data_IF_922211615236
#
_entry.id   IF_922211615236
#
_cell.length_a   1.000
_cell.length_b   1.000
_cell.length_c   1.000
_cell.angle_alpha   90.00
_cell.angle_beta   90.00
_cell.angle_gamma   90.00
#
_symmetry.space_group_name_H-M   'P 1'
#
loop_
_entity.id
_entity.type
_entity.pdbx_description
1 polymer ?
#
# COMPACT_ATOMS: atom_id res chain seq x y z
N UNK A 1 16.24 29.40 6.71
CA UNK A 1 16.15 28.15 5.94
C UNK A 1 17.56 27.77 6.02
N UNK A 2 17.59 26.49 6.38
CA UNK A 2 18.82 25.81 6.72
C UNK A 2 19.89 25.35 5.64
N UNK A 3 20.88 25.90 5.56
CA UNK A 3 21.69 25.37 3.92
C UNK A 3 21.45 23.94 3.65
N UNK A 4 22.17 23.57 2.51
CA UNK A 4 21.92 22.16 2.04
C UNK A 4 22.70 21.21 2.88
N UNK A 5 24.02 21.93 3.95
CA UNK A 5 24.91 21.34 4.62
C UNK A 5 24.37 21.46 5.37
N UNK A 6 23.70 22.07 6.70
CA UNK A 6 23.16 22.15 7.93
C UNK A 6 22.50 20.83 7.54
N UNK A 7 21.55 20.41 6.41
CA UNK A 7 20.48 19.67 5.85
C UNK A 7 20.97 18.17 6.72
N UNK A 8 22.40 17.93 5.47
CA UNK A 8 23.06 16.99 5.55
C UNK A 8 23.56 16.41 6.72
N UNK A 9 23.92 17.86 7.75
CA UNK A 9 24.85 17.45 8.66
C UNK A 9 23.51 16.89 10.04
N UNK A 10 22.55 17.35 10.17
CA UNK A 10 21.61 16.97 10.68
C UNK A 10 21.03 15.52 10.20
N UNK A 11 20.65 15.21 8.70
CA UNK A 11 20.71 14.19 8.56
C UNK A 11 21.45 12.93 9.00
N UNK A 12 23.11 12.99 8.53
CA UNK A 12 23.88 12.40 9.06
C UNK A 12 23.71 11.97 10.89
N UNK A 13 23.54 13.04 11.52
CA UNK A 13 23.18 13.13 13.12
C UNK A 13 22.19 12.30 13.36
N UNK A 14 21.04 12.15 12.85
CA UNK A 14 20.00 11.65 13.10
C UNK A 14 20.23 10.39 12.95
N UNK A 15 20.65 9.56 11.37
CA UNK A 15 21.10 8.40 11.01
C UNK A 15 21.79 7.72 12.05
N UNK A 16 23.06 8.02 12.63
CA UNK A 16 24.00 8.00 13.74
C UNK A 16 23.36 7.62 14.95
N UNK A 17 22.19 8.48 15.58
CA UNK A 17 21.82 8.29 16.79
C UNK A 17 20.66 6.98 16.49
N UNK A 18 20.08 7.01 14.99
CA UNK A 18 19.33 5.41 14.87
C UNK A 18 20.01 4.64 15.20
N UNK A 19 21.28 4.10 14.79
CA UNK A 19 22.38 3.03 14.88
C UNK A 19 22.15 2.82 16.01
N UNK A 20 22.88 4.00 16.66
CA UNK A 20 23.51 3.45 18.18
C UNK A 20 22.04 3.15 19.05
N UNK A 21 20.90 3.79 19.05
CA UNK A 21 19.71 3.07 19.52
C UNK A 21 19.70 2.11 19.16
N UNK A 22 19.75 1.63 17.71
CA UNK A 22 19.43 -0.12 17.09
C UNK A 22 20.15 -1.14 18.22
N UNK A 23 21.65 0.04 18.03
CA UNK A 23 22.94 -1.71 18.80
C UNK A 23 22.04 -1.41 20.29
N UNK A 24 21.63 -0.16 21.27
CA UNK A 24 21.36 -0.36 22.70
C UNK A 24 20.46 -1.26 22.67
N UNK A 25 19.27 -1.06 21.84
CA UNK A 25 17.70 -2.28 21.91
C UNK A 25 18.29 -3.54 21.50
N UNK A 26 19.30 -3.77 20.54
CA UNK A 26 19.71 -5.25 20.27
C UNK A 26 20.26 -6.11 21.40
N UNK A 27 21.01 -5.06 21.78
CA UNK A 27 21.97 -5.93 23.27
C UNK A 27 20.91 -6.49 24.52
N UNK A 28 20.15 -5.00 24.57
CA UNK A 28 19.24 -5.13 25.76
C UNK A 28 18.16 -6.46 25.36
N UNK A 29 18.07 -6.98 24.20
CA UNK A 29 17.29 -8.13 23.73
C UNK A 29 17.79 -9.04 23.24
N UNK A 30 19.27 -9.36 23.72
CA UNK A 30 20.19 -10.74 23.67
C UNK A 30 19.14 -12.16 24.00
N UNK A 31 18.74 -12.12 25.26
CA UNK A 31 18.14 -13.18 25.43
C UNK A 31 16.85 -14.05 24.27
N UNK A 32 16.11 -12.45 24.24
CA UNK A 32 15.13 -12.95 23.09
C UNK A 32 15.57 -13.29 21.71
N UNK A 33 16.50 -12.92 21.47
CA UNK A 33 17.13 -13.57 19.99
C UNK A 33 18.05 -14.60 20.22
N UNK A 34 18.37 -14.63 20.94
CA UNK A 34 19.24 -16.22 20.92
C UNK A 34 18.21 -17.28 21.05
N UNK A 35 17.09 -17.11 21.71
CA UNK A 35 15.68 -18.11 21.54
C UNK A 35 15.03 -17.91 20.71
N UNK A 36 14.88 -16.52 20.00
CA UNK A 36 14.23 -16.76 18.45
C UNK A 36 15.23 -17.41 17.47
N UNK A 37 16.27 -17.56 17.46
CA UNK A 37 17.60 -18.02 16.38
C UNK A 37 17.62 -19.61 16.91
N UNK A 38 17.40 -20.39 18.02
CA UNK A 38 16.55 -21.34 18.24
C UNK A 38 15.67 -21.86 17.55
N UNK A 39 14.55 -21.44 17.83
CA UNK A 39 13.42 -22.01 17.55
C UNK A 39 13.73 -21.82 15.25
N UNK A 40 13.76 -20.55 14.90
CA UNK A 40 14.25 -20.11 13.54
C UNK A 40 15.04 -21.76 13.05
N UNK A 41 16.11 -22.03 13.78
CA UNK A 41 17.02 -23.51 13.30
C UNK A 41 16.58 -24.17 13.57
N UNK A 42 15.13 -24.39 14.49
CA UNK A 42 14.16 -25.75 14.65
C UNK A 42 13.59 -25.92 13.31
N UNK A 43 13.48 -24.15 12.34
CA UNK A 43 12.41 -24.35 11.05
C UNK A 43 13.56 -24.59 9.70
N UNK A 44 14.38 -24.54 10.18
CA UNK A 44 15.43 -24.89 9.13
C UNK A 44 15.91 -23.12 8.67
N UNK A 45 15.73 -22.29 9.02
CA UNK A 45 16.14 -20.74 9.37
C UNK A 45 17.73 -20.34 9.97
N UNK A 46 18.64 -20.22 9.18
CA UNK A 46 19.77 -19.89 9.83
C UNK A 46 19.73 -18.34 10.05
N UNK A 47 20.01 -18.15 11.13
CA UNK A 47 20.48 -16.74 11.28
C UNK A 47 21.19 -16.10 11.97
N UNK A 48 22.13 -15.23 11.54
CA UNK A 48 23.20 -14.24 12.25
C UNK A 48 23.18 -13.27 12.95
N UNK A 49 24.01 -12.78 13.78
CA UNK A 49 23.54 -11.18 14.22
C UNK A 49 23.46 -10.30 13.31
N UNK A 50 23.66 -10.34 11.92
CA UNK A 50 22.87 -9.47 10.42
C UNK A 50 21.71 -9.20 10.76
N UNK A 51 21.22 -10.36 10.91
CA UNK A 51 19.75 -10.93 10.90
C UNK A 51 18.67 -9.97 11.53
N UNK A 52 19.37 -9.47 12.53
CA UNK A 52 18.27 -8.90 13.47
C UNK A 52 18.30 -6.93 13.12
N UNK A 53 17.80 -6.89 13.63
CA UNK A 53 17.26 -5.22 13.05
C UNK A 53 16.13 -4.70 13.98
N UNK A 54 16.70 -3.37 14.94
CA UNK A 54 15.71 -2.76 15.44
C UNK A 54 15.40 -1.70 14.55
N UNK A 55 14.10 -1.68 14.20
CA UNK A 55 13.18 -0.71 13.41
C UNK A 55 12.10 -0.16 14.32
N UNK A 56 12.76 1.60 14.67
CA UNK A 56 11.37 2.16 15.86
C UNK A 56 10.27 1.79 15.38
N UNK A 57 9.43 2.08 14.46
CA UNK A 57 8.50 2.21 14.25
C UNK A 57 7.51 0.93 14.25
N UNK A 58 8.74 -0.76 13.77
CA UNK A 58 7.76 -2.35 14.33
C UNK A 58 8.95 -3.02 14.96
N UNK A 59 9.50 -2.34 15.63
CA UNK A 59 10.30 -2.90 17.00
C UNK A 59 11.37 -4.14 16.60
N UNK A 60 11.60 -4.73 17.28
CA UNK A 60 12.64 -5.65 16.81
C UNK A 60 12.42 -6.45 15.86
N UNK A 61 13.04 -6.92 14.42
CA UNK A 61 12.45 -7.71 13.23
C UNK A 61 13.88 -8.96 13.01
N UNK A 62 13.72 -10.01 12.90
CA UNK A 62 14.14 -10.87 11.99
C UNK A 62 14.31 -10.74 10.68
N UNK A 63 15.85 -10.89 9.97
CA UNK A 63 15.26 -10.79 8.37
C UNK A 63 16.53 -11.90 7.92
N UNK A 64 15.28 -13.14 7.35
CA UNK A 64 15.59 -13.85 6.43
C UNK A 64 14.85 -13.74 4.91
N UNK A 65 15.37 -14.30 3.83
CA UNK A 65 14.53 -14.64 2.88
C UNK A 65 13.04 -15.75 2.79
N UNK A 66 11.98 -15.38 2.65
CA UNK A 66 10.95 -16.38 2.88
C UNK A 66 10.73 -16.93 4.61
N UNK A 67 11.49 -16.26 5.59
CA UNK A 67 11.59 -16.44 6.92
C UNK A 67 9.78 -16.62 7.44
N UNK A 68 8.56 -15.68 7.11
CA UNK A 68 7.56 -15.71 7.39
C UNK A 68 6.73 -16.82 7.38
N UNK A 69 7.32 -17.25 5.73
CA UNK A 69 6.73 -18.99 5.51
C UNK A 69 7.21 -20.06 6.04
N UNK A 70 8.18 -19.79 6.34
CA UNK A 70 9.28 -21.30 6.60
C UNK A 70 8.18 -21.21 8.01
N UNK A 71 8.18 -20.26 9.35
CA UNK A 71 7.71 -19.99 10.44
C UNK A 71 6.18 -20.61 10.38
N UNK A 72 6.07 -19.91 9.67
CA UNK A 72 4.40 -20.04 9.30
C UNK A 72 4.03 -21.65 9.08
N UNK A 73 5.17 -22.36 8.24
CA UNK A 73 4.85 -23.82 8.05
C UNK A 73 3.92 -23.67 6.71
N UNK A 74 3.72 -24.94 6.17
CA UNK A 74 2.85 -25.26 5.24
C UNK A 74 1.47 -24.59 4.90
N UNK A 75 1.05 -23.94 4.38
CA UNK A 75 0.35 -23.33 4.12
C UNK A 75 -0.29 -23.14 2.72
N UNK A 76 -1.43 -23.31 2.15
CA UNK A 76 -2.37 -23.17 0.89
C UNK A 76 -2.09 -21.71 0.52
N UNK A 77 -0.85 -21.74 -0.51
CA UNK A 77 -0.50 -20.62 -1.57
C UNK A 77 -1.21 -20.46 -2.68
N UNK A 78 -1.60 -19.62 -3.12
CA UNK A 78 -2.56 -19.55 -4.08
C UNK A 78 -1.74 -18.61 -5.60
N UNK A 79 -2.45 -19.36 -6.70
CA UNK A 79 -1.14 -18.79 -7.77
C UNK A 79 -0.73 -17.23 -7.73
N UNK A 80 -1.23 -16.29 -6.93
CA UNK A 80 -0.98 -15.09 -7.29
C UNK A 80 -0.10 -15.14 -5.72
N UNK A 81 0.37 -16.17 -5.16
CA UNK A 81 1.38 -15.56 -3.91
C UNK A 81 0.48 -15.53 -2.58
N UNK A 82 -0.51 -14.62 -2.88
CA UNK A 82 -1.41 -14.62 -1.71
C UNK A 82 -1.68 -15.93 -1.04
N UNK A 83 -1.97 -16.03 0.53
CA UNK A 83 -2.14 -16.35 1.71
C UNK A 83 -3.89 -16.49 2.26
N UNK A 84 -4.55 -17.25 2.45
CA UNK A 84 -6.19 -17.31 3.29
C UNK A 84 -5.72 -16.20 4.50
N UNK A 85 -6.39 -15.37 4.41
CA UNK A 85 -6.59 -14.62 5.82
C UNK A 85 -7.04 -15.37 7.39
N UNK A 86 -7.99 -16.54 6.96
CA UNK A 86 -8.47 -17.51 7.61
C UNK A 86 -7.94 -18.43 8.19
N UNK A 87 -7.17 -19.00 7.53
CA UNK A 87 -5.97 -19.92 7.35
C UNK A 87 -4.92 -19.35 8.34
N UNK A 88 -3.99 -18.31 8.01
CA UNK A 88 -3.44 -17.41 8.69
C UNK A 88 -3.89 -17.50 10.05
N UNK A 89 -5.03 -16.56 10.12
CA UNK A 89 -5.58 -16.46 11.71
C UNK A 89 -6.01 -17.69 12.46
N UNK A 90 -6.34 -18.31 11.72
CA UNK A 90 -6.34 -20.23 12.56
C UNK A 90 -5.45 -20.75 13.39
N UNK A 91 -3.42 -20.09 12.74
CA UNK A 91 -2.26 -20.44 13.64
C UNK A 91 -2.16 -19.31 14.19
N UNK A 92 -2.11 -18.09 13.57
CA UNK A 92 -1.94 -17.38 15.01
C UNK A 92 -2.54 -15.69 14.31
N UNK A 93 -3.44 -15.95 15.55
CA UNK A 93 -4.67 -15.00 15.59
C UNK A 93 -4.02 -13.78 15.39
N UNK A 94 -4.89 -12.25 14.51
CA UNK A 94 -4.89 -10.98 14.51
C UNK A 94 -4.56 -10.67 15.48
N UNK A 95 -3.79 -9.71 16.19
CA UNK A 95 -3.03 -8.60 16.70
C UNK A 95 -4.26 -8.38 17.28
N UNK A 96 -4.50 -7.99 18.44
CA UNK A 96 -5.72 -6.64 19.09
C UNK A 96 -5.20 -5.73 19.55
N UNK A 97 -4.33 -5.67 19.18
CA UNK A 97 -3.29 -4.23 19.53
C UNK A 97 -2.87 -3.24 18.43
N UNK A 98 -2.19 -4.01 16.83
CA UNK A 98 -1.91 -3.84 16.22
C UNK A 98 -2.45 -4.45 14.55
N UNK A 99 -3.45 -3.84 13.86
CA UNK A 99 -3.63 -3.99 12.77
C UNK A 99 -2.48 -4.31 11.47
N UNK A 100 -2.86 -5.47 10.88
CA UNK A 100 -1.69 -5.65 9.86
C UNK A 100 -0.61 -6.47 10.55
N UNK A 101 -1.14 -6.86 11.29
CA UNK A 101 -0.29 -8.13 12.05
C UNK A 101 -0.86 -9.30 13.19
N UNK A 102 -0.27 -10.50 12.78
CA UNK A 102 -0.79 -11.89 13.01
C UNK A 102 0.21 -11.93 14.56
N UNK A 103 0.00 -11.99 15.87
CA UNK A 103 0.59 -12.03 16.94
C UNK A 103 0.43 -13.79 17.22
N UNK A 104 1.37 -14.13 17.36
CA UNK A 104 1.73 -15.83 18.13
C UNK A 104 2.74 -15.67 19.21
N UNK A 105 3.04 -16.76 20.28
CA UNK A 105 3.88 -16.50 21.25
C UNK A 105 5.34 -16.16 21.18
N UNK A 106 5.74 -16.61 20.04
CA UNK A 106 7.40 -16.33 19.92
C UNK A 106 7.94 -15.74 18.55
N UNK A 107 6.61 -15.09 18.06
CA UNK A 107 7.18 -13.70 16.64
C UNK A 107 5.34 -13.13 16.22
N UNK A 108 5.75 -12.14 15.58
CA UNK A 108 4.63 -11.56 15.00
C UNK A 108 5.26 -11.77 13.44
N UNK A 109 3.96 -12.22 12.89
CA UNK A 109 3.55 -12.00 11.02
C UNK A 109 3.44 -10.76 10.65
N UNK A 110 3.79 -9.93 9.44
CA UNK A 110 3.46 -8.85 9.38
C UNK A 110 2.88 -8.80 7.93
N UNK A 111 1.91 -8.02 7.68
CA UNK A 111 1.29 -7.65 6.32
C UNK A 111 2.58 -7.12 5.16
N UNK A 112 2.54 -7.27 4.05
CA UNK A 112 3.20 -6.98 3.03
C UNK A 112 3.53 -5.49 3.35
N UNK A 113 5.22 -5.16 2.83
CA UNK A 113 5.37 -3.81 3.12
C UNK A 113 4.46 -2.88 2.50
N UNK A 114 4.20 -3.13 1.07
CA UNK A 114 3.30 -2.49 0.38
C UNK A 114 2.10 -0.90 1.20
N UNK A 115 1.84 -2.37 1.96
CA UNK A 115 0.73 -1.39 2.88
C UNK A 115 1.16 -0.64 3.81
N UNK A 116 2.52 -0.15 3.54
CA UNK A 116 3.03 0.89 4.57
C UNK A 116 3.42 2.26 3.91
N UNK A 117 3.55 3.41 4.61
CA UNK A 117 3.48 4.50 4.07
C UNK A 117 4.74 4.40 3.50
N UNK A 118 4.31 5.26 1.54
CA UNK A 118 5.41 5.39 0.41
C UNK A 118 6.06 3.83 0.40
N UNK A 119 5.26 3.00 0.49
CA UNK A 119 5.75 1.35 0.50
C UNK A 119 6.49 1.21 0.98
N UNK A 120 7.81 1.71 2.30
CA UNK A 120 8.86 1.63 2.54
C UNK A 120 8.76 0.84 3.83
N UNK A 121 9.68 -0.27 3.65
CA UNK A 121 9.79 -1.24 4.88
C UNK A 121 9.92 -0.67 6.10
N UNK A 122 10.49 0.44 6.59
CA UNK A 122 10.56 0.99 7.88
C UNK A 122 9.75 1.51 8.34
N UNK A 123 8.36 1.92 7.33
CA UNK A 123 7.42 3.52 7.77
C UNK A 123 6.40 2.47 8.87
N UNK A 124 5.66 2.72 9.57
CA UNK A 124 4.65 2.58 10.09
C UNK A 124 3.54 2.39 8.59
N UNK A 125 2.40 1.63 9.16
CA UNK A 125 1.57 1.58 7.87
C UNK A 125 0.48 2.69 7.51
N UNK A 126 0.23 3.15 6.15
CA UNK A 126 -0.54 3.57 5.22
C UNK A 126 -1.61 3.54 5.78
N UNK A 127 -2.54 5.09 5.99
CA UNK A 127 -3.59 4.58 7.03
C UNK A 127 -5.06 3.55 6.22
N UNK A 128 -5.47 2.94 7.23
CA UNK A 128 -6.75 2.52 7.60
C UNK A 128 -7.10 1.50 6.43
N UNK A 129 -6.37 1.31 4.85
CA UNK A 129 -6.89 0.41 4.14
C UNK A 129 -6.55 -1.74 5.03
N UNK A 130 -5.36 -1.38 5.59
CA UNK A 130 -5.32 -2.86 6.31
C UNK A 130 -6.38 -2.83 7.70
N UNK A 131 -6.38 -1.59 8.62
CA UNK A 131 -7.39 -1.61 9.16
C UNK A 131 -8.93 -2.47 8.97
N UNK A 132 -9.09 -1.63 7.73
CA UNK A 132 -10.76 -2.45 7.32
C UNK A 132 -10.72 -3.38 6.65
N UNK A 133 -9.64 -3.67 6.39
CA UNK A 133 -9.57 -5.36 5.46
C UNK A 133 -9.73 -6.43 6.37
N UNK A 134 -8.99 -5.99 7.80
CA UNK A 134 -8.68 -6.50 9.02
C UNK A 134 -10.21 -7.03 9.60
N UNK A 135 -11.00 -6.10 9.60
CA UNK A 135 -11.98 -5.83 10.76
C UNK A 135 -13.02 -6.53 9.56
N UNK A 136 -12.74 -6.23 8.17
CA UNK A 136 -14.47 -6.82 7.49
C UNK A 136 -14.22 -8.58 7.70
N UNK A 137 -15.62 -8.21 7.66
CA UNK A 137 -16.26 -9.72 8.05
C UNK A 137 -17.10 -9.91 6.97
N UNK A 138 -17.98 -10.93 6.43
CA UNK A 138 -19.35 -11.07 5.64
C UNK A 138 -19.33 -12.60 4.92
N UNK A 139 -20.54 -13.21 5.43
CA UNK A 139 -21.11 -14.56 4.90
C UNK A 139 -20.79 -14.42 3.39
N UNK A 140 -19.74 -15.45 2.79
CA UNK A 140 -19.49 -15.73 2.03
C UNK A 140 -18.38 -15.57 1.54
N UNK A 141 -17.73 -14.42 1.99
CA UNK A 141 -16.54 -13.46 1.77
C UNK A 141 -14.99 -14.66 2.04
N UNK A 142 -14.19 -14.20 1.49
CA UNK A 142 -13.41 -14.88 1.37
C UNK A 142 -12.04 -13.81 1.53
N UNK A 143 -10.91 -13.67 2.48
CA UNK A 143 -10.01 -12.76 1.98
C UNK A 143 -8.37 -13.38 1.90
N UNK A 144 -7.52 -12.85 1.45
CA UNK A 144 -6.36 -13.43 1.00
C UNK A 144 -5.24 -11.71 1.49
N UNK A 145 -4.37 -12.60 1.79
CA UNK A 145 -3.42 -11.07 2.06
C UNK A 145 -1.90 -11.36 1.52
N UNK A 146 -0.74 -10.54 1.26
CA UNK A 146 0.25 -10.93 1.14
C UNK A 146 0.97 -10.45 2.29
N UNK A 147 1.84 -11.33 2.64
CA UNK A 147 2.80 -11.39 4.01
C UNK A 147 4.22 -10.30 3.85
N UNK A 148 4.77 -9.96 4.72
CA UNK A 148 6.13 -9.65 4.36
C UNK A 148 6.79 -10.85 4.49
N UNK A 149 7.09 -11.81 3.57
CA UNK A 149 7.90 -12.86 3.41
C UNK A 149 9.05 -13.02 4.34
N UNK A 150 9.90 -11.50 4.15
CA UNK A 150 11.44 -11.68 4.21
C UNK A 150 11.57 -11.37 5.88
N UNK A 151 10.38 -10.80 6.17
CA UNK A 151 10.72 -10.22 7.94
C UNK A 151 9.46 -10.71 8.85
N UNK A 152 9.61 -10.89 10.11
CA UNK A 152 8.92 -11.30 11.21
C UNK A 152 9.61 -10.31 12.25
N UNK A 153 8.39 -10.28 13.02
CA UNK A 153 8.68 -9.00 14.55
C UNK A 153 9.38 -9.83 15.49
N UNK A 154 9.74 -10.24 16.70
CA UNK A 154 10.01 -11.15 17.38
C UNK A 154 9.92 -10.52 19.18
N UNK A 155 9.86 -8.92 19.60
CA UNK A 155 9.45 -8.34 20.69
C UNK A 155 8.31 -7.96 20.87
N UNK A 156 7.04 -9.32 20.50
CA UNK A 156 5.83 -9.66 20.78
C UNK A 156 5.14 -9.26 22.14
N UNK A 157 5.52 -9.36 23.45
CA UNK A 157 5.07 -8.25 24.21
C UNK A 157 5.16 -6.47 24.87
N UNK A 158 5.66 -6.27 23.29
CA UNK A 158 5.97 -4.55 23.20
C UNK A 158 4.94 -3.75 22.45
N UNK A 159 5.19 -3.03 23.37
CA UNK A 159 3.39 -2.01 22.76
C UNK A 159 3.79 -0.88 21.30
N UNK A 160 3.16 -1.66 20.34
CA UNK A 160 3.29 -1.06 19.27
C UNK A 160 3.19 0.73 19.34
N UNK A 161 4.03 1.19 17.82
CA UNK A 161 3.88 2.34 17.77
C UNK A 161 2.58 2.82 16.69
N UNK A 162 2.01 3.96 17.44
CA UNK A 162 0.36 4.20 16.91
C UNK A 162 0.52 5.37 16.35
N UNK A 163 -0.12 6.12 15.32
CA UNK A 163 -0.16 6.87 14.53
C UNK A 163 -1.53 6.96 13.74
N UNK A 164 -2.30 8.15 14.56
CA UNK A 164 -3.42 8.89 14.05
C UNK A 164 -3.71 9.47 12.70
N UNK A 165 -3.60 9.02 11.67
CA UNK A 165 -3.69 9.89 10.38
C UNK A 165 -5.28 9.09 9.77
N UNK A 166 -6.21 10.67 9.66
CA UNK A 166 -7.40 10.23 8.89
C UNK A 166 -7.58 10.57 7.66
N UNK A 167 -7.84 9.70 7.10
CA UNK A 167 -8.73 9.56 5.76
C UNK A 167 -10.13 9.22 5.68
N UNK A 168 -10.77 9.90 4.32
CA UNK A 168 -12.43 9.79 4.32
C UNK A 168 -12.46 9.22 2.85
N UNK A 169 -13.27 7.87 2.66
CA UNK A 169 -13.91 7.60 1.57
C UNK A 169 -15.10 8.49 0.89
N UNK A 170 -15.17 8.42 -0.42
CA UNK A 170 -16.35 9.33 -1.11
C UNK A 170 -17.52 8.50 -0.61
N UNK A 171 -18.52 9.33 -0.61
CA UNK A 171 -19.57 8.30 -0.66
C UNK A 171 -20.02 8.38 -2.09
N UNK A 172 -20.12 6.99 -2.17
CA UNK A 172 -20.51 6.54 -3.52
C UNK A 172 -21.98 5.12 -3.31
N UNK A 173 -22.78 5.85 -3.93
CA UNK A 173 -24.17 4.73 -4.26
C UNK A 173 -25.03 4.52 -5.16
N UNK A 174 -23.67 4.71 -5.98
CA UNK A 174 -24.57 4.86 -7.91
C UNK A 174 -24.78 3.20 -8.10
N UNK A 175 -25.72 2.89 -8.73
CA UNK A 175 -26.18 1.95 -9.55
C UNK A 175 -24.97 1.47 -10.00
N UNK A 176 -23.89 0.63 -10.08
CA UNK A 176 -23.17 0.01 -10.87
C UNK A 176 -23.41 -0.54 -12.10
N UNK A 177 -24.87 -0.87 -12.41
CA UNK A 177 -25.61 -1.20 -13.68
C UNK A 177 -25.60 -0.03 -14.73
N UNK A 178 -25.46 1.01 -14.19
CA UNK A 178 -25.67 2.24 -14.97
C UNK A 178 -24.72 2.94 -15.00
N UNK A 179 -23.48 3.16 -14.61
CA UNK A 179 -21.47 3.15 -14.70
C UNK A 179 -21.44 3.05 -16.40
N UNK A 180 -20.91 4.41 -16.77
CA UNK A 180 -20.87 4.24 -17.97
C UNK A 180 -19.44 3.34 -18.36
N UNK A 181 -19.68 2.64 -19.54
CA UNK A 181 -18.27 2.07 -19.84
C UNK A 181 -17.26 2.75 -20.75
N UNK A 182 -16.33 2.39 -20.52
CA UNK A 182 -15.33 3.36 -21.07
C UNK A 182 -14.07 3.80 -20.41
N UNK A 183 -13.34 4.93 -20.79
CA UNK A 183 -11.76 5.21 -19.69
C UNK A 183 -12.27 6.99 -19.36
N UNK A 184 -12.23 6.68 -18.08
CA UNK A 184 -11.40 8.29 -17.67
C UNK A 184 -10.41 8.20 -16.65
N UNK A 185 -9.69 9.48 -17.40
CA UNK A 185 -8.11 9.58 -16.30
C UNK A 185 -8.23 11.10 -16.28
N UNK A 186 -8.00 11.08 -15.02
CA UNK A 186 -7.81 12.22 -13.98
C UNK A 186 -6.50 12.60 -14.05
N UNK A 187 -5.98 13.82 -13.33
CA UNK A 187 -4.72 14.19 -12.88
C UNK A 187 -5.17 15.64 -12.22
N UNK A 188 -3.58 15.93 -11.36
CA UNK A 188 -4.01 17.34 -10.36
C UNK A 188 -3.79 18.29 -11.51
N UNK A 189 -4.37 19.54 -11.35
CA UNK A 189 -4.26 20.42 -11.77
C UNK A 189 -3.17 21.07 -12.52
N UNK A 190 -3.25 21.39 -13.37
CA UNK A 190 -1.58 21.64 -13.91
C UNK A 190 -1.19 23.27 -13.42
N UNK A 191 -1.61 23.93 -13.37
CA UNK A 191 -1.74 25.48 -12.82
C UNK A 191 -1.31 25.23 -11.25
N UNK A 192 -0.98 24.26 -10.51
CA UNK A 192 -0.23 24.72 -9.38
C UNK A 192 0.94 23.21 -9.22
N UNK A 193 1.87 24.14 -8.70
CA UNK A 193 3.91 24.02 -8.57
C UNK A 193 3.81 22.44 -8.00
N UNK A 194 4.28 21.89 -8.48
CA UNK A 194 5.09 20.32 -7.90
C UNK A 194 5.17 19.86 -6.35
N UNK A 195 5.53 21.23 -5.83
CA UNK A 195 5.41 20.87 -4.26
C UNK A 195 3.99 20.69 -4.10
N UNK A 196 3.15 21.26 -4.31
CA UNK A 196 1.56 21.56 -4.00
C UNK A 196 0.84 20.20 -4.49
N UNK A 197 1.28 19.59 -5.57
CA UNK A 197 1.22 18.47 -5.86
C UNK A 197 1.64 17.33 -5.29
N UNK A 198 3.11 17.35 -4.72
CA UNK A 198 3.47 16.87 -3.87
C UNK A 198 2.48 16.32 -2.56
N UNK A 199 2.04 17.66 -1.89
CA UNK A 199 1.53 18.40 -0.33
C UNK A 199 -0.09 17.42 -0.75
N UNK A 200 -0.73 17.64 -1.89
CA UNK A 200 -2.17 17.96 -1.89
C UNK A 200 -2.73 16.15 -2.42
N UNK A 201 -1.63 16.10 -3.42
CA UNK A 201 -2.13 14.73 -4.42
C UNK A 201 -1.02 13.58 -3.37
N UNK A 202 -0.01 13.59 -2.79
CA UNK A 202 0.72 12.80 -2.53
C UNK A 202 1.61 12.00 -3.83
N UNK A 203 2.15 13.46 -4.76
CA UNK A 203 2.83 12.71 -5.82
C UNK A 203 2.10 12.26 -6.80
N UNK A 204 0.84 11.98 -7.36
CA UNK A 204 0.16 11.95 -8.19
C UNK A 204 0.57 12.14 -9.66
N UNK A 205 0.87 11.07 -10.52
CA UNK A 205 0.71 11.65 -11.81
C UNK A 205 -0.91 11.68 -12.52
N UNK A 206 -1.15 10.33 -12.15
CA UNK A 206 -2.40 10.30 -12.64
C UNK A 206 -3.06 9.11 -12.35
N UNK A 207 -4.28 9.19 -12.17
CA UNK A 207 -5.48 7.68 -11.47
C UNK A 207 -6.44 7.30 -12.79
N UNK A 208 -5.97 6.31 -13.48
CA UNK A 208 -6.30 6.16 -14.38
C UNK A 208 -7.33 4.90 -14.07
N UNK A 209 -8.60 4.85 -14.97
CA UNK A 209 -10.07 3.87 -14.43
C UNK A 209 -10.55 3.46 -15.63
N UNK A 210 -10.91 2.29 -16.11
CA UNK A 210 -11.73 1.52 -16.90
C UNK A 210 -12.64 0.66 -17.01
N UNK A 211 -13.81 0.86 -17.26
CA UNK A 211 -15.04 0.24 -17.11
C UNK A 211 -15.32 -0.77 -18.13
N UNK A 212 -15.10 -2.15 -18.23
CA UNK A 212 -15.91 -2.84 -19.48
C UNK A 212 -17.07 -4.08 -18.88
N UNK A 213 -17.71 -4.28 -19.81
CA UNK A 213 -18.53 -5.22 -19.32
C UNK A 213 -18.24 -6.68 -20.57
N UNK A 214 -18.79 -7.43 -19.89
CA UNK A 214 -18.76 -9.06 -21.19
C UNK A 214 -19.31 -9.97 -20.02
N UNK A 215 -20.44 -10.97 -20.51
CA UNK A 215 -21.14 -11.86 -19.86
C UNK A 215 -21.72 -11.61 -18.52
N UNK A 216 -21.98 -10.16 -18.33
CA UNK A 216 -23.12 -10.02 -17.22
C UNK A 216 -22.36 -9.57 -16.44
N UNK A 217 -20.98 -9.54 -16.77
CA UNK A 217 -20.13 -9.01 -15.99
C UNK A 217 -19.17 -7.59 -16.58
N UNK A 218 -19.88 -6.57 -15.01
CA UNK A 218 -18.89 -5.06 -15.03
C UNK A 218 -17.69 -5.34 -14.35
N UNK A 219 -16.15 -4.76 -15.36
CA UNK A 219 -14.88 -4.93 -14.74
C UNK A 219 -15.02 -3.74 -14.53
N UNK A 220 -14.24 -3.34 -13.40
CA UNK A 220 -13.88 -2.18 -12.88
C UNK A 220 -12.07 -2.31 -12.73
N UNK A 221 -11.42 -1.89 -13.40
CA UNK A 221 -10.12 -1.32 -13.52
C UNK A 221 -9.19 0.11 -13.12
N UNK A 222 -8.52 -0.01 -11.75
CA UNK A 222 -7.44 1.55 -11.60
C UNK A 222 -6.38 1.42 -11.01
N UNK A 223 -5.61 2.35 -11.84
CA UNK A 223 -4.40 2.26 -12.07
C UNK A 223 -3.93 3.90 -11.99
N UNK A 224 -3.20 4.00 -10.25
CA UNK A 224 -2.98 5.22 -9.67
C UNK A 224 -1.21 5.13 -10.04
N UNK A 225 -0.61 6.28 -10.97
CA UNK A 225 0.81 6.48 -11.05
C UNK A 225 0.98 7.81 -10.36
N UNK A 226 2.15 7.36 -9.50
CA UNK A 226 2.78 8.88 -9.14
C UNK A 226 4.15 9.35 -9.89
N UNK A 227 4.60 10.41 -10.02
CA UNK A 227 5.39 11.49 -10.47
C UNK A 227 6.50 10.53 -10.25
N UNK A 228 7.47 10.66 -11.19
CA UNK A 228 8.97 9.86 -11.06
C UNK A 228 9.94 10.42 -10.26
N UNK A 229 9.47 11.18 -8.77
CA UNK A 229 10.45 11.40 -7.69
C UNK A 229 10.18 10.13 -6.83
N UNK A 230 9.08 9.56 -7.45
CA UNK A 230 8.43 8.48 -6.36
C UNK A 230 9.19 7.10 -6.83
N UNK A 231 10.20 6.50 -6.04
CA UNK A 231 10.75 5.38 -6.59
C UNK A 231 11.00 4.58 -5.75
N UNK A 232 10.81 3.12 -5.95
CA UNK A 232 11.36 1.95 -4.80
C UNK A 232 12.42 1.29 -5.27
N UNK A 233 13.41 0.73 -4.89
CA UNK A 233 14.57 -0.47 -5.12
C UNK A 233 13.88 -2.17 -4.21
N UNK A 234 14.36 -2.50 -5.67
CA UNK A 234 14.12 -4.13 -5.21
C UNK A 234 15.14 -5.17 -6.03
N UNK A 235 16.00 -5.95 -5.12
CA UNK A 235 16.92 -6.59 -5.42
C UNK A 235 18.13 -5.71 -6.77
N UNK A 236 18.18 -4.72 -6.05
CA UNK A 236 19.08 -3.37 -6.29
C UNK A 236 18.88 -2.82 -7.98
N UNK A 237 17.39 -3.44 -8.70
CA UNK A 237 16.87 -2.37 -9.45
C UNK A 237 16.03 -1.52 -9.31
N UNK A 238 15.54 -0.24 -9.39
CA UNK A 238 14.69 1.02 -9.12
C UNK A 238 13.34 0.56 -10.24
N UNK A 239 12.48 0.85 -9.59
CA UNK A 239 10.87 0.84 -10.03
C UNK A 239 9.87 1.76 -9.38
N UNK A 240 9.35 2.54 -10.41
CA UNK A 240 8.08 3.17 -10.88
C UNK A 240 7.00 2.42 -10.09
N UNK A 241 6.99 2.26 -8.64
CA UNK A 241 5.76 1.72 -8.00
C UNK A 241 3.90 2.38 -8.68
N UNK A 242 2.96 1.52 -8.86
CA UNK A 242 2.00 1.91 -9.21
C UNK A 242 0.61 1.48 -8.23
N UNK A 243 -0.43 1.79 -7.96
CA UNK A 243 -1.17 0.58 -7.06
C UNK A 243 -2.24 0.42 -8.19
N UNK A 244 -2.39 -0.71 -8.50
CA UNK A 244 -3.54 -1.02 -9.13
C UNK A 244 -4.53 -1.92 -8.50
N UNK A 245 -6.54 -1.34 -8.71
CA UNK A 245 -7.33 -2.41 -8.08
C UNK A 245 -8.31 -2.76 -9.56
N UNK A 246 -8.75 -3.99 -9.24
CA UNK A 246 -9.32 -4.95 -10.08
C UNK A 246 -10.43 -5.02 -9.60
N UNK A 247 -11.76 -5.06 -9.96
CA UNK A 247 -12.81 -5.59 -9.44
C UNK A 247 -14.11 -6.15 -10.93
N UNK A 248 -14.68 -7.45 -9.85
CA UNK A 248 -15.96 -7.69 -11.24
C UNK A 248 -17.40 -7.81 -10.57
N UNK A 249 -18.31 -6.61 -10.84
CA UNK A 249 -19.39 -6.80 -10.59
C UNK A 249 -20.38 -7.64 -11.48
N UNK A 250 -20.97 -8.26 -10.76
CA UNK A 250 -21.96 -9.37 -11.10
C UNK A 250 -23.49 -8.49 -11.55
N UNK A 251 -23.77 -7.82 -12.56
CA UNK A 251 -25.27 -7.96 -12.83
C UNK A 251 -26.82 -8.44 -12.55
N UNK A 252 -26.47 -9.67 -12.12
CA UNK A 252 -27.74 -10.37 -11.88
C UNK A 252 -27.86 -10.39 -10.20
N UNK A 253 -26.10 -10.33 -9.20
CA UNK A 253 -26.30 -10.87 -8.10
C UNK A 253 -26.42 -9.33 -7.42
N UNK A 254 -26.01 -8.34 -8.42
CA UNK A 254 -25.99 -6.63 -7.98
C UNK A 254 -25.07 -6.39 -6.76
N UNK A 255 -23.82 -7.39 -6.91
CA UNK A 255 -22.68 -6.92 -5.90
C UNK A 255 -21.12 -7.39 -6.81
N UNK A 256 -20.16 -6.75 -6.26
CA UNK A 256 -18.94 -7.81 -6.81
C UNK A 256 -18.58 -8.84 -6.10
N UNK A 257 -18.15 -9.75 -6.88
CA UNK A 257 -18.11 -10.89 -6.64
C UNK A 257 -16.23 -11.86 -6.92
N UNK A 258 -15.63 -10.18 -7.47
CA UNK A 258 -14.06 -10.13 -6.93
C UNK A 258 -13.64 -9.01 -6.93
N UNK A 259 -12.39 -8.59 -5.76
CA UNK A 259 -12.17 -7.64 -5.74
C UNK A 259 -10.47 -7.47 -5.33
N UNK A 260 -9.33 -7.17 -6.12
CA UNK A 260 -8.01 -7.25 -5.72
C UNK A 260 -7.49 -5.86 -5.88
N UNK A 261 -6.45 -6.45 -5.50
CA UNK A 261 -5.13 -5.04 -5.41
C UNK A 261 -3.78 -5.47 -5.93
N UNK A 262 -3.03 -4.96 -6.54
CA UNK A 262 -1.49 -4.95 -6.55
C UNK A 262 -0.72 -4.05 -6.72
N UNK A 263 0.58 -4.00 -6.58
CA UNK A 263 1.88 -3.40 -7.32
C UNK A 263 2.18 -3.60 -8.15
N UNK A 264 2.17 -2.91 -9.53
CA UNK A 264 2.85 -2.83 -10.28
C UNK A 264 3.79 -2.09 -10.32
N UNK A 265 5.10 -2.83 -11.12
CA UNK A 265 6.63 -2.01 -10.99
C UNK A 265 7.04 -2.29 -12.03
N UNK A 266 7.26 -0.42 -12.66
CA UNK A 266 7.46 -0.10 -14.40
C UNK A 266 8.90 -0.15 -14.02
N UNK A 267 9.81 -0.52 -15.10
CA UNK A 267 10.99 0.27 -15.11
C UNK A 267 10.29 1.54 -15.52
N UNK A 268 12.01 2.31 -15.91
CA UNK A 268 11.56 3.55 -16.71
C UNK A 268 11.10 3.68 -17.70
N UNK A 269 11.45 3.14 -18.57
CA UNK A 269 11.25 2.79 -20.38
C UNK A 269 9.77 2.49 -19.91
N UNK A 270 9.29 1.40 -18.95
CA UNK A 270 7.77 0.98 -18.90
C UNK A 270 6.83 2.71 -18.33
N UNK A 271 7.58 3.16 -17.32
CA UNK A 271 6.86 4.13 -16.48
C UNK A 271 6.58 5.40 -17.46
N UNK A 272 7.37 6.13 -18.46
CA UNK A 272 7.12 6.69 -19.33
C UNK A 272 6.34 6.73 -20.45
N UNK A 273 6.78 5.19 -21.06
CA UNK A 273 5.77 4.97 -21.91
C UNK A 273 3.92 4.76 -21.18
N UNK A 274 3.76 4.24 -19.99
CA UNK A 274 2.80 3.76 -19.32
C UNK A 274 1.93 4.97 -18.65
N UNK A 275 2.77 5.88 -18.34
CA UNK A 275 1.87 7.63 -17.74
C UNK A 275 1.10 8.34 -18.81
N UNK A 276 1.36 8.24 -19.85
CA UNK A 276 1.02 8.92 -20.95
C UNK A 276 -0.08 8.28 -21.91
N UNK A 277 -0.04 7.24 -21.54
CA UNK A 277 -1.44 6.37 -22.44
C UNK A 277 -2.30 6.26 -21.54
N UNK A 278 -3.47 5.16 -21.66
CA UNK A 278 -4.46 4.93 -21.27
C UNK A 278 -4.68 3.25 -21.16
N UNK A 279 -5.70 3.00 -20.86
CA UNK A 279 -5.89 1.28 -20.63
C UNK A 279 -6.73 0.96 -22.17
N UNK A 280 -6.74 1.74 -22.86
CA UNK A 280 -6.67 0.93 -24.16
C UNK A 280 -5.76 0.83 -25.28
N UNK A 281 -4.88 1.44 -25.16
CA UNK A 281 -3.13 1.35 -25.72
C UNK A 281 -2.78 0.11 -25.22
N UNK A 282 -3.01 -0.88 -24.44
CA UNK A 282 -2.67 -1.64 -23.78
C UNK A 282 -3.24 -3.19 -24.55
N UNK A 283 -3.94 -2.86 -25.26
CA UNK A 283 -4.91 -4.22 -26.03
C UNK A 283 -4.25 -4.55 -28.09
N UNK A 284 -3.63 -3.37 -28.01
CA UNK A 284 -3.28 -3.80 -30.23
C UNK A 284 -1.97 -3.49 -29.99
N UNK A 285 -1.06 -3.36 -29.67
CA UNK A 285 0.03 -2.71 -30.14
C UNK A 285 1.47 -3.69 -29.93
N UNK A 286 2.56 -4.26 -30.82
CA UNK A 286 3.53 -4.84 -29.97
C UNK A 286 4.50 -3.68 -28.83
N UNK A 287 3.52 -2.82 -28.43
CA UNK A 287 3.90 -2.10 -27.20
C UNK A 287 3.83 -2.28 -25.83
N UNK A 288 3.13 -3.17 -25.89
CA UNK A 288 2.19 -3.77 -24.80
C UNK A 288 2.92 -3.71 -23.15
N UNK A 289 2.91 -3.13 -22.71
CA UNK A 289 3.46 -3.01 -21.64
C UNK A 289 3.06 -3.77 -20.43
N UNK A 290 3.75 -4.81 -19.88
CA UNK A 290 3.81 -5.87 -19.02
C UNK A 290 4.68 -5.68 -17.93
N UNK A 291 3.66 -4.25 -16.89
CA UNK A 291 4.66 -4.30 -15.71
C UNK A 291 5.12 -5.44 -15.11
N UNK A 292 5.77 -5.68 -13.97
CA UNK A 292 5.74 -6.77 -12.89
C UNK A 292 4.33 -6.64 -12.03
N UNK A 293 3.81 -7.42 -11.80
CA UNK A 293 2.65 -7.00 -10.90
C UNK A 293 2.59 -7.89 -9.90
N UNK A 294 2.77 -7.48 -8.56
CA UNK A 294 2.60 -8.24 -7.32
C UNK A 294 1.23 -7.85 -6.48
N UNK A 295 0.66 -8.92 -6.70
CA UNK A 295 -0.87 -8.79 -5.71
C UNK A 295 -0.37 -8.65 -4.56
N UNK A 296 -1.58 -8.18 -4.00
CA UNK A 296 -1.36 -7.98 -2.39
C UNK A 296 -2.59 -8.14 -1.48
N UNK A 297 -3.37 -8.00 -2.24
CA UNK A 297 -4.96 -8.52 -1.34
C UNK A 297 -5.82 -9.45 -2.70
N UNK A 298 -6.86 -9.76 -1.98
CA UNK A 298 -7.87 -10.52 -2.70
C UNK A 298 -8.91 -10.55 -2.03
N UNK A 299 -10.27 -10.18 -1.95
CA UNK A 299 -11.72 -10.35 -1.86
C UNK A 299 -12.24 -11.43 -2.78
N UNK A 300 -12.82 -12.30 -2.20
CA UNK A 300 -13.77 -12.92 -2.84
C UNK A 300 -15.23 -12.48 -2.23
N UNK A 301 -16.45 -13.05 -3.18
CA UNK A 301 -17.51 -13.30 -2.43
C UNK A 301 -18.03 -12.04 -2.44
N UNK A 302 -19.47 -11.69 -1.89
CA UNK A 302 -20.22 -10.57 -2.18
C UNK A 302 -20.02 -9.58 -1.69
N UNK A 303 -19.55 -8.65 -2.47
CA UNK A 303 -18.68 -7.88 -1.60
C UNK A 303 -19.66 -6.04 -2.44
N UNK A 304 -20.41 -5.97 -1.58
CA UNK A 304 -21.31 -4.47 -1.55
C UNK A 304 -20.60 -3.13 -1.86
N UNK A 305 -21.13 -2.37 -2.78
CA UNK A 305 -20.71 -0.91 -3.71
C UNK A 305 -20.50 -0.20 -2.90
N UNK A 306 -20.97 0.12 -1.37
CA UNK A 306 -20.17 1.11 -0.42
C UNK A 306 -18.78 0.41 -0.11
N UNK A 307 -19.11 -0.60 0.08
CA UNK A 307 -17.65 -1.28 0.97
C UNK A 307 -16.79 -1.36 0.00
N UNK A 308 -16.94 -1.32 -1.24
CA UNK A 308 -15.92 -1.52 -2.46
C UNK A 308 -15.71 -0.19 -2.82
N UNK A 309 -16.56 0.96 -2.41
CA UNK A 309 -15.58 2.17 -2.95
C UNK A 309 -14.90 2.59 -1.24
N UNK A 310 -15.57 2.29 0.06
CA UNK A 310 -14.50 2.34 1.20
C UNK A 310 -13.01 1.91 0.85
N UNK A 311 -13.07 0.45 0.31
CA UNK A 311 -11.68 0.11 0.29
C UNK A 311 -10.55 0.53 -1.22
N UNK A 312 -11.72 1.29 -2.06
CA UNK A 312 -10.90 1.57 -3.09
C UNK A 312 -10.28 2.82 -2.84
N UNK A 313 -10.96 4.02 -1.93
CA UNK A 313 -10.23 5.18 -1.80
C UNK A 313 -9.38 5.03 -0.41
N UNK A 314 -9.41 3.47 0.37
CA UNK A 314 -8.55 3.56 1.26
C UNK A 314 -7.49 3.15 0.42
N UNK A 315 -7.06 2.05 -0.06
CA UNK A 315 -6.01 1.73 -0.93
C UNK A 315 -5.61 2.50 -1.97
N UNK A 316 -6.19 3.90 -2.02
CA UNK A 316 -5.71 4.75 -3.07
C UNK A 316 -5.21 6.38 -2.00
N UNK A 317 -4.64 5.51 -0.72
CA UNK A 317 -4.49 6.32 0.22
C UNK A 317 -4.10 7.94 -0.09
N UNK A 318 -4.52 9.30 0.43
CA UNK A 318 -4.20 10.25 0.46
C UNK A 318 -4.27 11.21 -1.59
N UNK A 319 -4.93 10.15 -2.21
CA UNK A 319 -5.17 10.28 -3.64
C UNK A 319 -6.61 11.41 -3.65
N UNK A 320 -6.59 12.54 -3.55
CA UNK A 320 -8.10 13.41 -3.79
C UNK A 320 -8.78 12.81 -5.34
N UNK A 321 -7.79 12.12 -6.34
CA UNK A 321 -8.58 12.34 -7.54
C UNK A 321 -9.30 10.48 -7.76
N UNK A 322 -9.66 9.88 -6.60
CA UNK A 322 -10.22 8.70 -6.96
C UNK A 322 -11.35 9.24 -5.28
N UNK A 323 -11.38 10.16 -4.96
CA UNK A 323 -12.48 10.72 -4.55
C UNK A 323 -13.39 11.48 -5.62
N UNK A 324 -12.45 12.76 -5.96
CA UNK A 324 -12.76 12.83 -7.43
C UNK A 324 -13.76 12.22 -8.49
N UNK A 325 -13.46 11.09 -8.81
CA UNK A 325 -13.92 9.86 -9.42
C UNK A 325 -15.16 9.76 -9.04
N UNK A 326 -15.58 9.23 -8.05
CA UNK A 326 -16.78 8.93 -7.37
C UNK A 326 -17.65 10.16 -6.99
N UNK A 327 -17.40 11.46 -6.67
CA UNK A 327 -18.09 12.23 -5.90
C UNK A 327 -18.33 13.32 -7.21
N UNK A 328 -17.61 13.46 -8.16
CA UNK A 328 -17.27 14.92 -8.61
C UNK A 328 -16.78 16.10 -8.47
N UNK A 329 -16.19 15.89 -7.26
CA UNK A 329 -15.28 16.92 -6.48
C UNK A 329 -14.34 16.43 -5.88
N UNK A 330 -13.60 17.06 -5.07
CA UNK A 330 -12.23 17.17 -4.55
C UNK A 330 -12.48 17.19 -2.91
N UNK A 331 -12.12 16.20 -2.24
CA UNK A 331 -12.44 16.51 -0.57
C UNK A 331 -12.37 18.33 -0.39
N UNK A 332 -13.24 18.54 0.52
CA UNK A 332 -13.24 19.78 1.14
C UNK A 332 -12.23 20.64 1.29
N UNK A 333 -11.00 20.19 2.00
CA UNK A 333 -9.85 20.66 2.25
C UNK A 333 -8.98 21.08 0.98
N UNK A 334 -9.02 19.92 0.59
CA UNK A 334 -8.24 19.92 -1.11
C UNK A 334 -8.41 21.23 -1.63
N UNK A 335 -9.83 21.22 -2.10
CA UNK A 335 -10.72 22.22 -2.68
C UNK A 335 -10.35 23.96 -2.59
N UNK A 336 -10.99 23.95 -0.90
CA UNK A 336 -9.91 25.11 0.24
C UNK A 336 -8.52 25.93 -0.07
N UNK A 337 -7.62 24.32 -0.54
CA UNK A 337 -6.30 24.77 -0.25
C UNK A 337 -5.84 24.96 -2.04
N UNK A 338 -6.34 24.68 -2.61
CA UNK A 338 -6.06 25.16 -3.88
C UNK A 338 -6.94 26.38 -4.25
N UNK A 339 -7.76 26.57 -3.88
CA UNK A 339 -8.37 28.33 -3.78
C UNK A 339 -7.16 28.90 -2.56
N UNK A 340 -6.65 28.86 -1.65
CA UNK A 340 -5.97 29.20 -1.23
C UNK A 340 -4.54 29.80 -2.14
N UNK A 341 -3.98 29.01 -2.37
CA UNK A 341 -3.14 28.54 -3.43
C UNK A 341 -3.15 29.45 -4.61
N UNK A 342 -3.94 29.44 -5.46
CA UNK A 342 -4.37 30.52 -6.83
C UNK A 342 -4.46 31.61 -6.03
N UNK A 343 -5.28 32.05 -4.85
CA UNK A 343 -4.81 33.58 -4.77
C UNK A 343 -3.91 34.06 -4.41
N UNK A 344 -2.81 33.12 -3.37
CA UNK A 344 -1.56 33.82 -3.32
C UNK A 344 -0.99 33.82 -4.47
N UNK A 345 -0.87 33.02 -5.54
CA UNK A 345 0.05 33.16 -6.67
C UNK A 345 -0.52 34.58 -7.28
N UNK A 346 -2.11 34.76 -7.68
CA UNK A 346 -3.02 35.92 -8.26
C UNK A 346 -2.05 37.47 -7.58
N UNK A 347 -1.97 37.24 -6.37
CA UNK A 347 -1.93 38.15 -5.49
C UNK A 347 -0.10 38.74 -5.92
N UNK A 348 0.82 37.74 -5.44
CA UNK A 348 2.43 37.98 -6.03
C UNK A 348 2.17 38.56 -7.73
N UNK A 349 1.79 38.38 -8.67
CA UNK A 349 1.44 38.59 -9.60
C UNK A 349 1.02 39.87 -9.86
N UNK A 350 0.69 40.19 -9.34
CA UNK A 350 -0.44 41.72 -9.13
C UNK A 350 0.72 42.90 -8.17
N UNK A 351 1.90 42.15 -7.91
CA UNK A 351 2.74 43.03 -6.65
C UNK A 351 4.25 42.97 -7.43
N UNK A 352 3.99 42.00 -8.45
CA UNK A 352 5.34 42.12 -9.33
C UNK A 352 5.30 43.11 -10.87
#
# INVERSE_FOLDING_TARGET
MATNQEHDEMTARYLAAMEKESRERLAKAADLISNFTALAASKGVILGSESYEYIQTIGIVAKAPGIARMLLGPIKTERDGLLSFDEIASRLPPSPHSEGCFAGPDFILMADPCYRRGMHPVNNWAPRFIDLFWQFDGLGIEKFIALDDDRVRIDVDRLGYFEFDTWYGAPFDEDIRKVKLGIAKLSPPMDIEPRHVSFLFANMYCLDIKWSESDGLKSFQALEMKTEDVQIEIGGQRYFPARYLHAEFDLVANCFRHFDGAIQLFTEDEYFQRRDSDFNMTLKNLAHIKARSRKVFKINGPLKTGKWVEFCCHFFTKNPLIFEYFSGEYPKHVTEALERIRNHTSQRAREA
#
